data_IF_923025816544
#
_entry.id   IF_923025816544
#
_cell.length_a   1.000
_cell.length_b   1.000
_cell.length_c   1.000
_cell.angle_alpha   90.00
_cell.angle_beta   90.00
_cell.angle_gamma   90.00
#
_symmetry.space_group_name_H-M   'P 1'
#
loop_
_entity.id
_entity.type
_entity.pdbx_description
1 polymer ?
#
# COMPACT_ATOMS: atom_id res chain seq x y z
N UNK A 1 42.11 20.41 11.04
CA UNK A 1 42.40 19.21 10.80
C UNK A 1 43.09 18.74 12.19
N UNK A 2 41.56 17.93 13.14
CA UNK A 2 42.46 17.71 14.49
C UNK A 2 43.21 16.52 14.50
N UNK A 3 44.04 16.48 14.85
CA UNK A 3 44.90 14.96 14.80
C UNK A 3 44.30 14.06 15.98
N UNK A 4 43.29 13.31 15.49
CA UNK A 4 42.73 12.30 16.27
C UNK A 4 43.73 10.82 16.86
N UNK A 5 44.39 11.07 15.74
CA UNK A 5 45.68 9.59 15.59
C UNK A 5 46.68 9.45 17.16
N UNK A 6 46.72 10.62 17.77
CA UNK A 6 47.79 10.65 18.91
C UNK A 6 46.81 10.63 20.06
N UNK A 7 45.56 10.84 20.23
CA UNK A 7 44.95 10.57 21.37
C UNK A 7 44.72 8.57 21.60
N UNK A 8 44.81 8.28 20.92
CA UNK A 8 44.40 6.08 20.96
C UNK A 8 45.30 5.49 21.78
N UNK A 9 46.60 6.28 22.14
CA UNK A 9 47.75 5.95 22.49
C UNK A 9 47.47 5.35 24.13
N UNK A 10 46.55 5.78 24.62
CA UNK A 10 46.68 5.48 25.97
C UNK A 10 45.27 5.28 26.47
N UNK A 11 44.54 4.65 25.70
CA UNK A 11 43.53 3.69 26.13
C UNK A 11 43.72 2.61 26.80
N UNK A 12 43.49 2.09 27.99
CA UNK A 12 43.36 0.99 28.78
C UNK A 12 42.26 -0.38 28.12
N UNK A 13 42.59 -1.49 28.30
CA UNK A 13 41.31 -2.31 27.82
C UNK A 13 39.85 -2.08 28.15
N UNK A 14 39.82 -1.58 29.40
CA UNK A 14 38.26 -1.19 29.97
C UNK A 14 38.00 0.11 29.53
N UNK A 15 38.59 1.11 29.02
CA UNK A 15 38.07 1.93 28.09
C UNK A 15 37.70 1.65 26.50
N UNK A 16 38.76 0.64 26.47
CA UNK A 16 38.24 0.21 25.13
C UNK A 16 37.25 -0.50 25.18
N UNK A 17 36.46 -1.50 26.33
CA UNK A 17 35.21 -2.47 26.26
C UNK A 17 34.06 -0.99 26.10
N UNK A 18 34.44 -0.39 27.40
CA UNK A 18 33.20 0.87 27.29
C UNK A 18 32.91 1.67 26.16
N UNK A 19 34.18 2.08 25.51
CA UNK A 19 33.50 2.99 24.08
C UNK A 19 33.18 1.92 23.12
N UNK A 20 33.47 0.67 22.63
CA UNK A 20 32.87 -0.18 21.87
C UNK A 20 31.68 -0.66 22.27
N UNK A 21 31.17 -0.94 23.59
CA UNK A 21 29.79 -1.14 24.09
C UNK A 21 28.71 -0.07 23.55
N UNK A 22 29.20 1.60 23.72
CA UNK A 22 28.54 2.34 23.62
C UNK A 22 28.34 3.02 22.31
N UNK A 23 29.48 1.87 21.11
CA UNK A 23 29.11 2.54 19.84
C UNK A 23 28.62 1.33 19.13
N UNK A 24 28.61 0.38 19.74
CA UNK A 24 27.00 -0.70 19.22
C UNK A 24 26.02 -0.24 19.56
N UNK A 25 25.32 0.27 20.76
CA UNK A 25 24.22 0.97 20.89
C UNK A 25 23.47 1.72 20.04
N UNK A 26 24.93 2.95 19.78
CA UNK A 26 24.51 3.47 19.38
C UNK A 26 24.34 3.30 18.03
N UNK A 27 25.11 2.16 17.33
CA UNK A 27 24.79 1.68 15.59
C UNK A 27 23.64 0.79 15.75
N UNK A 28 22.89 -0.15 17.06
CA UNK A 28 21.85 -0.50 16.83
C UNK A 28 20.20 0.56 16.95
N UNK A 29 20.89 1.58 17.94
CA UNK A 29 19.78 2.31 18.09
C UNK A 29 19.65 3.14 16.20
N UNK A 30 20.76 3.37 15.61
CA UNK A 30 20.69 3.96 14.07
C UNK A 30 19.79 3.26 13.06
N UNK A 31 20.05 1.76 13.34
CA UNK A 31 19.72 0.83 12.70
C UNK A 31 18.10 0.49 12.80
N UNK A 32 17.41 0.13 13.81
CA UNK A 32 16.44 0.25 14.05
C UNK A 32 15.30 1.39 14.20
N UNK A 33 16.07 2.49 14.15
CA UNK A 33 15.51 4.00 13.89
C UNK A 33 15.17 3.58 11.90
N UNK A 34 16.04 3.55 11.62
CA UNK A 34 16.05 3.54 9.92
C UNK A 34 14.96 2.64 9.45
N UNK A 35 14.98 1.28 10.29
CA UNK A 35 14.22 0.68 9.59
C UNK A 35 12.74 0.46 9.48
N UNK A 36 12.80 0.97 10.79
CA UNK A 36 11.64 1.96 11.29
C UNK A 36 10.76 2.81 9.97
N UNK A 37 11.39 3.74 9.83
CA UNK A 37 11.42 4.80 8.80
C UNK A 37 11.27 4.27 7.89
N UNK A 38 11.66 3.14 6.83
CA UNK A 38 11.72 2.36 5.83
C UNK A 38 10.19 1.67 6.02
N UNK A 39 9.69 0.84 7.17
CA UNK A 39 8.37 0.06 6.91
C UNK A 39 7.33 1.13 6.69
N UNK A 40 7.71 2.41 8.04
CA UNK A 40 5.91 3.83 8.08
C UNK A 40 6.34 4.05 6.50
N UNK A 41 7.05 4.71 5.81
CA UNK A 41 7.54 5.21 4.36
C UNK A 41 6.55 3.96 3.21
N UNK A 42 6.70 2.75 3.56
CA UNK A 42 5.96 1.77 2.12
C UNK A 42 4.62 1.64 2.95
N UNK A 43 4.21 1.76 4.04
CA UNK A 43 2.74 1.37 4.52
C UNK A 43 2.07 3.59 3.76
N UNK A 44 3.07 4.29 3.98
CA UNK A 44 2.03 5.92 3.66
C UNK A 44 1.95 5.54 1.99
N UNK A 45 2.96 5.39 1.20
CA UNK A 45 3.13 4.82 0.20
C UNK A 45 1.64 3.83 -0.39
N UNK A 46 1.91 2.68 0.08
CA UNK A 46 0.38 2.35 0.05
C UNK A 46 -0.98 2.76 0.07
N UNK A 47 -1.23 3.68 1.30
CA UNK A 47 -2.20 4.29 1.68
C UNK A 47 -2.73 5.31 0.65
N UNK A 48 -1.35 5.78 -0.08
CA UNK A 48 -1.49 6.96 -1.19
C UNK A 48 -1.78 6.92 -2.49
N UNK A 49 -1.36 5.32 -2.88
CA UNK A 49 -1.66 4.62 -4.19
C UNK A 49 -2.96 4.50 -4.05
N UNK A 50 -3.59 3.06 -2.81
CA UNK A 50 -5.32 2.97 -2.26
C UNK A 50 -5.94 4.08 -3.02
N UNK A 51 -5.74 5.10 -1.66
CA UNK A 51 -6.25 6.58 -1.79
C UNK A 51 -6.34 6.77 -3.67
N UNK A 52 -5.67 6.96 -4.60
CA UNK A 52 -5.28 7.66 -5.81
C UNK A 52 -6.35 6.53 -6.18
N UNK A 53 -6.15 5.48 -6.59
CA UNK A 53 -7.45 4.65 -7.08
C UNK A 53 -8.69 4.78 -6.82
N UNK A 54 -9.18 4.50 -5.35
CA UNK A 54 -9.91 4.73 -4.85
C UNK A 54 -11.02 6.02 -5.16
N UNK A 55 -10.12 7.40 -5.32
CA UNK A 55 -10.42 8.60 -5.78
C UNK A 55 -10.83 8.37 -7.39
N UNK A 56 -10.03 8.00 -7.91
CA UNK A 56 -10.16 7.93 -9.62
C UNK A 56 -11.47 7.03 -9.84
N UNK A 57 -11.97 5.59 -8.73
CA UNK A 57 -12.90 4.76 -9.16
C UNK A 57 -14.34 5.62 -8.91
N UNK A 58 -14.28 6.85 -7.99
CA UNK A 58 -15.24 7.47 -7.56
C UNK A 58 -15.34 8.97 -8.40
N UNK A 59 -14.42 9.43 -8.92
CA UNK A 59 -14.32 10.48 -9.86
C UNK A 59 -15.09 9.68 -11.01
N UNK A 60 -15.08 8.61 -11.71
CA UNK A 60 -15.59 7.99 -13.02
C UNK A 60 -16.88 7.44 -12.54
N UNK A 61 -17.29 6.98 -11.40
CA UNK A 61 -18.73 6.74 -11.08
C UNK A 61 -19.33 8.18 -11.19
N UNK A 62 -19.04 9.79 -10.51
CA UNK A 62 -19.62 10.53 -10.26
C UNK A 62 -19.94 11.07 -11.75
N UNK A 63 -19.00 11.30 -12.91
CA UNK A 63 -19.12 11.63 -13.97
C UNK A 63 -20.24 10.94 -14.66
N UNK A 64 -20.21 9.27 -14.71
CA UNK A 64 -21.33 8.55 -15.18
C UNK A 64 -22.36 8.83 -14.57
N UNK A 65 -22.70 9.14 -12.85
CA UNK A 65 -24.21 9.87 -12.66
C UNK A 65 -24.38 10.88 -13.81
N UNK A 66 -23.54 11.93 -13.70
CA UNK A 66 -23.76 13.28 -14.46
C UNK A 66 -24.25 13.11 -15.86
N UNK A 67 -23.90 11.94 -16.29
CA UNK A 67 -23.80 11.74 -18.01
C UNK A 67 -23.96 10.15 -18.08
N UNK A 68 -25.11 9.66 -17.93
CA UNK A 68 -25.58 8.32 -18.34
C UNK A 68 -25.42 7.63 -19.61
N UNK A 69 -25.27 8.66 -20.73
CA UNK A 69 -24.78 8.40 -22.45
C UNK A 69 -23.33 8.28 -22.69
N UNK A 70 -22.68 8.84 -21.61
CA UNK A 70 -21.30 8.97 -22.03
C UNK A 70 -20.27 7.51 -21.73
N UNK A 71 -18.97 7.62 -21.34
CA UNK A 71 -18.07 6.74 -21.23
C UNK A 71 -17.30 7.03 -20.49
N UNK A 72 -16.91 5.37 -19.54
CA UNK A 72 -15.76 5.58 -18.84
C UNK A 72 -14.20 6.30 -19.42
N UNK A 73 -13.64 6.50 -18.45
CA UNK A 73 -11.71 6.95 -19.15
C UNK A 73 -11.38 5.59 -19.98
N UNK A 74 -11.88 4.01 -19.11
CA UNK A 74 -11.26 2.91 -20.14
C UNK A 74 -12.40 2.31 -21.11
N UNK A 75 -13.57 3.40 -21.20
CA UNK A 75 -14.16 3.32 -22.60
C UNK A 75 -14.98 2.21 -23.01
N UNK A 76 -15.37 2.33 -21.21
CA UNK A 76 -16.88 1.36 -21.31
C UNK A 76 -18.05 2.26 -21.24
N UNK A 77 -19.19 1.60 -21.91
CA UNK A 77 -20.59 2.72 -21.60
C UNK A 77 -20.84 2.90 -19.88
N UNK A 78 -21.77 4.07 -19.60
CA UNK A 78 -21.92 4.42 -18.53
C UNK A 78 -23.25 4.09 -17.88
N UNK A 79 -23.98 3.54 -19.12
CA UNK A 79 -25.14 2.72 -18.34
C UNK A 79 -25.21 1.15 -18.85
N UNK A 80 -23.49 0.83 -18.75
CA UNK A 80 -23.31 -0.71 -18.77
C UNK A 80 -22.69 -0.95 -17.71
N UNK A 81 -22.64 -2.13 -17.39
CA UNK A 81 -21.83 -2.79 -16.29
C UNK A 81 -20.61 -2.84 -16.56
N UNK A 82 -19.76 -2.75 -15.65
CA UNK A 82 -17.94 -2.24 -15.69
C UNK A 82 -17.33 -3.61 -14.98
N UNK A 83 -16.28 -3.55 -15.59
CA UNK A 83 -15.54 -5.06 -15.01
C UNK A 83 -14.35 -4.26 -14.35
N UNK A 84 -14.29 -5.14 -13.46
CA UNK A 84 -12.74 -4.54 -12.46
C UNK A 84 -11.56 -5.07 -13.37
N UNK A 85 -11.46 -6.04 -14.06
CA UNK A 85 -10.22 -6.63 -14.92
C UNK A 85 -10.48 -5.65 -15.75
N UNK A 86 -11.12 -4.41 -16.66
CA UNK A 86 -10.92 -3.21 -17.34
C UNK A 86 -10.23 -2.11 -16.52
N UNK A 87 -10.59 -2.04 -15.39
CA UNK A 87 -10.48 -0.70 -14.64
C UNK A 87 -9.47 -1.33 -13.87
N UNK A 88 -8.47 -2.39 -13.54
CA UNK A 88 -7.25 -2.69 -13.30
C UNK A 88 -6.37 -2.78 -14.83
N UNK A 89 -6.70 -2.79 -15.45
CA UNK A 89 -5.54 -2.88 -17.01
C UNK A 89 -5.45 -1.19 -17.26
N UNK A 90 -6.77 -0.66 -17.29
CA UNK A 90 -6.38 1.39 -17.37
C UNK A 90 -5.28 1.71 -16.14
N UNK A 91 -6.23 1.15 -15.31
CA UNK A 91 -4.72 2.11 -14.28
C UNK A 91 -3.59 1.82 -14.41
N UNK A 92 -3.37 0.30 -14.72
CA UNK A 92 -1.84 -0.55 -14.90
C UNK A 92 -1.14 0.16 -15.73
N UNK A 93 -2.17 0.90 -17.05
CA UNK A 93 -1.56 1.67 -18.28
C UNK A 93 -1.23 2.81 -18.44
N UNK A 94 -2.05 3.72 -17.25
CA UNK A 94 -1.80 5.27 -17.12
C UNK A 94 -1.47 5.92 -16.10
N UNK A 95 -1.14 4.62 -14.64
CA UNK A 95 -0.81 5.52 -13.79
C UNK A 95 0.64 5.13 -13.31
N UNK A 96 1.65 5.87 -12.94
CA UNK A 96 3.07 5.24 -12.87
C UNK A 96 2.99 4.79 -11.05
N UNK A 97 2.11 3.85 -10.64
CA UNK A 97 1.70 2.86 -9.35
C UNK A 97 2.73 1.75 -9.28
N UNK A 98 4.05 1.97 -8.25
CA UNK A 98 4.35 1.07 -8.01
C UNK A 98 4.41 0.13 -6.26
N UNK A 99 4.49 -0.92 -6.03
CA UNK A 99 4.55 -1.95 -4.91
C UNK A 99 6.03 -1.54 -4.10
N UNK A 100 5.82 -0.84 -2.97
CA UNK A 100 7.14 -0.70 -2.44
C UNK A 100 7.48 -1.85 -1.54
N UNK A 101 6.79 -2.49 -1.25
CA UNK A 101 7.05 -4.06 -0.98
C UNK A 101 7.43 -5.27 -2.04
N UNK A 102 6.85 -5.21 -3.20
CA UNK A 102 7.23 -6.52 -4.83
C UNK A 102 7.17 -5.60 -5.80
N UNK A 103 8.44 -5.29 -6.31
CA UNK A 103 8.52 -4.27 -7.33
C UNK A 103 8.18 -5.42 -8.73
N UNK A 104 8.20 -6.34 -8.53
CA UNK A 104 8.36 -7.34 -9.98
C UNK A 104 6.53 -8.25 -10.24
N UNK A 105 5.95 -7.36 -8.53
CA UNK A 105 3.96 -7.96 -8.46
C UNK A 105 3.47 -6.44 -8.84
N UNK A 106 2.59 -6.45 -10.05
CA UNK A 106 1.51 -5.51 -10.07
C UNK A 106 1.22 -4.96 -8.86
N UNK A 107 0.92 -3.46 -8.54
CA UNK A 107 0.32 -2.83 -7.63
C UNK A 107 -1.08 -3.09 -7.98
N UNK A 108 -1.80 -3.38 -8.51
CA UNK A 108 -3.61 -3.34 -8.37
C UNK A 108 -3.65 -4.78 -8.97
N UNK A 109 -4.77 -5.30 -8.94
CA UNK A 109 -5.37 -6.81 -8.99
C UNK A 109 -6.41 -6.74 -8.90
N UNK A 110 -7.63 -7.85 -9.89
CA UNK A 110 -8.62 -8.28 -9.51
C UNK A 110 -9.18 -8.78 -8.39
N UNK A 111 -9.91 -9.15 -7.59
CA UNK A 111 -10.18 -10.21 -6.86
C UNK A 111 -11.32 -10.50 -6.27
N UNK A 112 -12.01 -11.82 -6.17
CA UNK A 112 -13.72 -12.03 -5.77
C UNK A 112 -13.88 -11.50 -4.45
N UNK A 113 -12.86 -11.56 -3.60
CA UNK A 113 -12.83 -10.54 -2.26
C UNK A 113 -12.02 -10.29 -1.24
N UNK A 114 -11.59 -8.89 -1.73
CA UNK A 114 -10.69 -7.85 -1.73
C UNK A 114 -10.63 -7.58 -0.08
N UNK A 115 -12.27 -7.53 1.16
CA UNK A 115 -12.04 -7.59 2.27
C UNK A 115 -11.24 -8.98 2.96
N UNK A 116 -11.15 -10.01 2.10
CA UNK A 116 -10.13 -11.49 2.60
C UNK A 116 -8.77 -10.99 2.39
N UNK A 117 -8.37 -10.41 1.21
CA UNK A 117 -7.34 -9.94 0.54
C UNK A 117 -6.84 -8.52 1.86
N UNK A 118 -7.29 -7.84 2.45
CA UNK A 118 -7.17 -6.78 2.88
C UNK A 118 -6.53 -7.17 4.10
N UNK A 119 -7.82 -7.48 5.10
CA UNK A 119 -7.65 -8.26 6.24
C UNK A 119 -6.45 -9.04 6.30
N UNK A 120 -6.54 -10.21 5.54
CA UNK A 120 -5.19 -11.20 5.50
C UNK A 120 -6.67 -12.42 6.46
N UNK A 121 -6.19 -13.98 5.69
CA UNK A 121 -6.68 -14.83 6.69
C UNK A 121 -5.73 -15.34 7.80
N UNK A 122 -6.08 -15.60 8.81
CA UNK A 122 -4.53 -16.24 9.81
C UNK A 122 -4.02 -16.91 9.01
N UNK A 123 -2.67 -16.62 8.99
CA UNK A 123 -1.18 -17.49 8.72
C UNK A 123 -0.96 -17.09 7.42
N UNK A 124 -1.94 -16.96 6.78
CA UNK A 124 -1.49 -16.56 5.32
C UNK A 124 -0.92 -15.30 5.22
N UNK A 125 0.21 -14.67 4.43
CA UNK A 125 1.19 -14.20 4.00
C UNK A 125 0.82 -13.38 2.66
N UNK A 126 -0.12 -13.09 3.34
CA UNK A 126 -0.93 -11.94 1.95
C UNK A 126 0.20 -10.96 1.35
N UNK A 127 -0.50 -10.71 0.10
CA UNK A 127 0.75 -9.74 -1.22
C UNK A 127 0.59 -8.85 -0.56
N UNK A 128 1.33 -8.01 0.88
CA UNK A 128 1.35 -6.55 1.18
C UNK A 128 1.14 -5.77 0.11
N UNK A 129 0.63 -4.52 0.05
CA UNK A 129 0.97 -3.86 -0.59
C UNK A 129 0.22 -4.16 -2.05
N UNK A 130 -0.28 -4.96 -2.17
CA UNK A 130 -1.49 -5.29 -3.42
C UNK A 130 -2.81 -4.27 -3.48
N UNK A 131 -3.43 -3.80 -4.40
CA UNK A 131 -4.63 -3.10 -3.85
C UNK A 131 -5.46 -3.85 -4.80
N UNK A 132 -6.48 -4.52 -4.25
CA UNK A 132 -7.46 -5.24 -4.53
C UNK A 132 -8.69 -4.76 -5.30
N UNK A 133 -8.86 -4.78 -6.33
CA UNK A 133 -10.88 -4.43 -6.91
C UNK A 133 -11.51 -5.59 -7.21
N UNK A 134 -12.36 -5.84 -6.77
CA UNK A 134 -13.99 -5.99 -6.85
C UNK A 134 -14.71 -5.62 -7.09
N UNK A 135 -15.68 -6.14 -8.29
CA UNK A 135 -17.57 -5.98 -8.06
C UNK A 135 -18.24 -6.78 -7.12
N UNK A 136 -18.70 -6.35 -5.92
CA UNK A 136 -19.89 -6.89 -5.59
C UNK A 136 -21.00 -7.10 -6.27
N UNK A 137 -21.27 -8.67 -6.72
CA UNK A 137 -22.61 -8.66 -7.32
C UNK A 137 -23.33 -8.54 -6.31
N UNK A 138 -23.77 -6.98 -5.69
CA UNK A 138 -25.03 -7.13 -5.08
C UNK A 138 -26.03 -6.39 -5.93
N UNK A 139 -26.87 -7.19 -6.05
CA UNK A 139 -28.43 -6.85 -6.68
C UNK A 139 -28.79 -6.31 -5.81
N UNK A 140 -28.38 -5.25 -5.24
CA UNK A 140 -28.89 -4.00 -4.42
C UNK A 140 -29.39 -3.46 -5.40
N UNK A 141 -31.06 -2.59 -4.48
CA UNK A 141 -31.40 -1.36 -5.34
C UNK A 141 -30.90 -0.06 -4.91
N UNK A 142 -29.71 0.11 -4.79
CA UNK A 142 -28.60 0.99 -4.62
C UNK A 142 -27.55 0.91 -5.60
N UNK A 143 -27.51 -0.14 -6.59
CA UNK A 143 -26.50 -0.19 -7.66
C UNK A 143 -25.16 -1.14 -7.26
N UNK A 144 -24.38 -0.97 -7.91
CA UNK A 144 -23.32 -1.84 -8.03
C UNK A 144 -22.40 -1.38 -6.85
N UNK A 145 -22.00 -2.32 -6.04
CA UNK A 145 -20.77 -1.95 -5.21
C UNK A 145 -19.24 -1.95 -5.19
N UNK A 146 -18.29 -1.15 -5.65
CA UNK A 146 -16.84 -1.27 -5.92
C UNK A 146 -16.33 -1.76 -4.96
N UNK A 147 -15.50 -2.59 -4.20
CA UNK A 147 -14.77 -3.03 -2.98
C UNK A 147 -13.10 -3.09 -3.57
N UNK A 148 -12.56 -2.07 -2.64
CA UNK A 148 -11.05 -1.75 -3.32
C UNK A 148 -10.58 -1.93 -1.74
N UNK A 149 -9.59 -2.81 -1.52
CA UNK A 149 -8.95 -3.14 -0.24
C UNK A 149 -7.71 -3.29 -0.33
N UNK A 150 -6.95 -3.28 0.57
CA UNK A 150 -5.19 -3.61 0.83
C UNK A 150 -4.98 -3.49 1.91
N UNK A 151 -3.60 -4.80 2.11
CA UNK A 151 -3.17 -4.92 3.32
C UNK A 151 -1.79 -3.50 3.39
N UNK A 152 -1.89 -2.80 4.37
CA UNK A 152 -0.76 -1.66 4.21
C UNK A 152 0.45 -2.11 4.74
N UNK A 153 0.12 -2.90 6.10
CA UNK A 153 1.23 -3.36 6.53
C UNK A 153 0.98 -5.23 7.62
N UNK A 154 1.93 -5.68 8.03
CA UNK A 154 1.72 -6.89 8.75
C UNK A 154 1.96 -7.24 10.36
N UNK A 155 0.69 -7.23 11.08
CA UNK A 155 -0.58 -8.17 10.83
C UNK A 155 -1.55 -7.38 10.00
N UNK A 156 -2.09 -7.72 8.84
CA UNK A 156 -2.80 -7.01 7.65
C UNK A 156 -4.21 -7.05 8.92
N UNK A 157 -4.42 -7.84 9.52
CA UNK A 157 -6.19 -7.87 10.52
C UNK A 157 -5.80 -7.04 11.30
N UNK A 158 -4.92 -6.06 12.14
CA UNK A 158 -4.50 -5.09 13.06
C UNK A 158 -5.12 -4.04 12.36
N UNK A 159 -5.54 -2.93 13.60
CA UNK A 159 -5.94 -2.10 13.15
C UNK A 159 -5.28 -0.91 12.76
N UNK A 160 -5.50 -0.52 11.33
CA UNK A 160 -4.65 0.71 10.58
C UNK A 160 -3.68 0.03 10.25
N UNK A 161 -3.85 -1.43 9.88
CA UNK A 161 -2.88 -1.73 8.68
C UNK A 161 -3.17 -2.92 7.40
N UNK A 162 -4.44 -2.22 7.28
CA UNK A 162 -5.73 -2.22 5.80
C UNK A 162 -6.25 -1.38 5.89
N UNK A 163 -6.48 -0.84 4.51
CA UNK A 163 -7.25 -0.51 4.32
C UNK A 163 -8.55 -0.81 3.47
N UNK A 164 -9.63 -0.41 3.56
CA UNK A 164 -11.04 -0.86 2.78
C UNK A 164 -12.30 -0.01 2.30
N UNK A 165 -12.43 0.04 1.41
CA UNK A 165 -13.57 1.34 1.22
C UNK A 165 -14.20 0.57 -0.22
N UNK A 166 -15.69 0.75 0.08
CA UNK A 166 -16.24 0.91 -0.91
C UNK A 166 -17.07 1.86 -1.24
N UNK A 167 -16.88 1.63 -2.74
CA UNK A 167 -17.78 2.92 -3.95
C UNK A 167 -18.82 2.05 -4.80
N UNK A 168 -19.74 3.44 -4.48
CA UNK A 168 -21.46 2.75 -4.89
C UNK A 168 -21.70 3.45 -6.32
N UNK A 169 -22.12 2.50 -7.23
CA UNK A 169 -23.08 3.14 -8.46
C UNK A 169 -24.21 3.27 -8.45
#
# INVERSE_FOLDING_TARGET
MINFSRKLKNFGPLEFLVISSLAYVVIMLIWTASTRSAVVQKANDIKFNHKTVVEFINNEVNECSSNENGKTSWGENCNSSWTSSNIVRYILDNFELNNPYKIEKPLIQTSQDPRIQAEGKAGQSTDKGIIFVSESNFESEAGSEWVIGTCVKSPCVAAGNNELISAYR
#
